data_IF_010526711233
#
_entry.id   IF_010526711233
#
_cell.length_a   1.000
_cell.length_b   1.000
_cell.length_c   1.000
_cell.angle_alpha   90.00
_cell.angle_beta   90.00
_cell.angle_gamma   90.00
#
_symmetry.space_group_name_H-M   'P 1'
#
loop_
_entity.id
_entity.type
_entity.pdbx_description
1 polymer ?
#
# COMPACT_ATOMS: atom_id res chain seq x y z
N UNK A 1 16.14 12.51 2.39
CA UNK A 1 15.25 12.94 3.23
C UNK A 1 14.49 14.04 2.58
N UNK A 2 13.66 14.16 2.35
CA UNK A 2 13.11 15.65 1.71
C UNK A 2 12.78 16.50 2.70
N UNK A 3 12.51 17.59 2.66
CA UNK A 3 12.11 18.83 3.07
C UNK A 3 11.10 19.88 2.52
N UNK A 4 9.86 19.49 2.88
CA UNK A 4 8.61 20.18 2.21
C UNK A 4 8.83 21.54 3.14
N UNK A 5 7.73 22.52 2.48
CA UNK A 5 7.50 24.04 2.91
C UNK A 5 6.61 24.06 3.64
N UNK A 6 6.42 24.15 4.90
CA UNK A 6 4.82 23.68 5.90
C UNK A 6 4.11 25.47 5.84
N UNK A 7 5.52 26.48 6.02
CA UNK A 7 4.31 27.30 6.40
C UNK A 7 5.49 28.71 5.35
N UNK A 8 5.05 28.87 4.31
CA UNK A 8 5.37 30.38 3.59
C UNK A 8 5.50 31.50 4.29
N UNK A 9 6.48 32.90 4.13
CA UNK A 9 6.14 34.06 4.45
C UNK A 9 5.63 34.47 3.09
N UNK A 10 4.95 36.00 3.73
CA UNK A 10 4.30 36.70 3.34
C UNK A 10 4.88 36.95 1.85
N UNK A 11 4.29 37.20 1.05
CA UNK A 11 5.83 38.33 -0.47
C UNK A 11 6.03 39.24 0.36
N UNK A 12 7.33 39.70 -0.39
CA UNK A 12 7.82 40.94 -0.17
C UNK A 12 7.30 42.13 -1.03
N UNK A 13 7.68 43.17 -1.39
CA UNK A 13 7.19 44.27 -2.27
C UNK A 13 7.62 43.84 -3.44
N UNK A 14 8.54 42.82 -3.69
CA UNK A 14 8.50 42.21 -5.20
C UNK A 14 7.92 41.27 -5.65
N UNK A 15 7.42 40.19 -4.29
CA UNK A 15 6.77 38.89 -4.67
C UNK A 15 7.46 37.75 -4.18
N UNK A 16 8.54 37.69 -4.01
CA UNK A 16 9.11 37.00 -3.24
C UNK A 16 8.88 36.19 -2.05
N UNK A 17 8.89 34.81 -1.54
CA UNK A 17 8.11 34.47 -0.68
C UNK A 17 9.57 33.43 -0.29
N UNK A 18 9.93 33.28 1.42
CA UNK A 18 10.73 32.39 2.02
C UNK A 18 10.10 31.40 2.41
N UNK A 19 10.40 30.35 2.98
CA UNK A 19 10.24 29.41 4.04
C UNK A 19 10.21 29.44 5.32
N UNK A 20 9.50 29.62 5.89
CA UNK A 20 9.77 30.15 7.43
C UNK A 20 10.23 28.81 8.28
N UNK A 21 9.26 27.49 7.33
CA UNK A 21 9.32 26.16 8.47
C UNK A 21 9.34 25.23 7.64
N UNK A 22 10.41 24.59 7.84
CA UNK A 22 10.61 23.09 6.85
C UNK A 22 9.89 22.13 7.84
N UNK A 23 9.25 20.90 7.14
CA UNK A 23 8.64 20.03 8.10
C UNK A 23 9.12 18.81 6.90
N UNK A 24 10.29 18.26 7.70
CA UNK A 24 10.79 16.77 6.97
C UNK A 24 9.59 15.87 6.63
N UNK A 25 9.65 16.01 5.00
CA UNK A 25 8.88 14.70 4.41
C UNK A 25 9.34 13.62 4.97
N UNK A 26 8.31 12.95 5.34
CA UNK A 26 8.07 11.43 5.72
C UNK A 26 7.59 11.22 4.52
N UNK A 27 8.11 9.83 3.77
CA UNK A 27 8.15 9.48 2.56
C UNK A 27 6.88 8.34 2.12
N UNK A 28 6.07 8.63 3.29
CA UNK A 28 4.48 8.24 3.14
C UNK A 28 3.69 9.24 2.31
N UNK A 29 4.51 9.11 1.02
CA UNK A 29 3.82 9.70 -0.35
C UNK A 29 2.00 10.02 -0.17
N UNK A 30 1.81 8.46 0.04
CA UNK A 30 0.00 7.88 0.14
C UNK A 30 -0.75 8.18 1.26
N UNK A 31 0.06 8.45 2.51
CA UNK A 31 -0.85 8.16 3.81
C UNK A 31 -1.06 7.20 3.98
N UNK A 32 -0.49 6.04 3.56
CA UNK A 32 -0.43 4.26 4.07
C UNK A 32 0.19 4.23 5.05
N UNK A 33 0.00 4.12 6.20
CA UNK A 33 0.85 3.85 7.31
C UNK A 33 1.81 2.92 6.62
N UNK A 34 3.10 3.22 7.77
CA UNK A 34 4.38 2.82 7.06
C UNK A 34 4.10 1.04 7.60
N UNK A 35 3.78 0.12 6.99
CA UNK A 35 3.16 -1.22 6.88
C UNK A 35 4.68 -2.14 7.04
N UNK A 36 5.26 -2.41 8.43
CA UNK A 36 6.25 -3.53 8.32
C UNK A 36 6.18 -4.71 7.41
N UNK A 37 7.47 -4.95 7.05
CA UNK A 37 7.12 -6.27 6.36
C UNK A 37 6.47 -6.86 7.03
N UNK A 38 6.96 -7.40 8.51
CA UNK A 38 5.89 -8.07 9.72
C UNK A 38 4.74 -8.17 9.62
N UNK A 39 4.09 -6.85 9.40
CA UNK A 39 2.46 -6.98 9.62
C UNK A 39 1.96 -7.13 8.28
N UNK A 40 2.75 -7.27 7.16
CA UNK A 40 2.34 -6.68 5.74
C UNK A 40 2.04 -8.80 5.57
N UNK A 41 3.32 -9.53 6.36
CA UNK A 41 3.18 -10.93 5.88
C UNK A 41 2.24 -11.30 6.58
N UNK A 42 1.44 -11.01 8.02
CA UNK A 42 0.05 -11.49 8.55
C UNK A 42 -1.17 -11.00 7.84
N UNK A 43 -0.90 -10.16 7.08
CA UNK A 43 -2.13 -10.05 6.50
C UNK A 43 -2.47 -10.65 5.21
N UNK A 44 -1.36 -11.02 4.66
CA UNK A 44 -0.77 -11.64 3.25
C UNK A 44 -1.23 -12.93 3.24
N UNK A 45 -0.29 -13.77 4.64
CA UNK A 45 -0.84 -15.61 4.56
C UNK A 45 -2.36 -15.97 4.65
N UNK A 46 -3.23 -15.54 5.29
CA UNK A 46 -4.80 -15.65 5.55
C UNK A 46 -5.01 -15.77 3.65
N UNK A 47 -4.94 -14.40 3.27
CA UNK A 47 -5.45 -14.30 1.74
C UNK A 47 -4.89 -15.07 0.97
N UNK A 48 -3.53 -15.23 0.64
CA UNK A 48 -3.07 -16.38 0.27
C UNK A 48 -3.79 -18.07 0.17
N UNK A 49 -3.86 -18.21 1.75
CA UNK A 49 -4.37 -19.58 2.28
C UNK A 49 -5.36 -19.87 1.32
N UNK A 50 -6.71 -18.58 1.43
CA UNK A 50 -8.11 -18.88 1.08
C UNK A 50 -8.19 -18.73 -0.70
N UNK A 51 -7.27 -18.10 -1.46
CA UNK A 51 -7.36 -18.06 -2.73
C UNK A 51 -6.83 -19.60 -2.90
N UNK A 52 -5.24 -19.87 -2.26
CA UNK A 52 -5.19 -21.58 -3.23
C UNK A 52 -5.90 -22.51 -2.43
N UNK A 53 -6.26 -22.75 -1.17
CA UNK A 53 -7.88 -23.31 -1.30
C UNK A 53 -8.79 -23.38 -1.87
N UNK A 54 -9.33 -21.86 -2.79
CA UNK A 54 -10.43 -21.96 -3.82
C UNK A 54 -9.76 -22.01 -5.29
N UNK A 55 -9.05 -22.16 -5.89
CA UNK A 55 -8.04 -22.83 -7.02
C UNK A 55 -8.07 -24.32 -6.38
N UNK A 56 -7.59 -25.22 -5.41
CA UNK A 56 -7.97 -26.48 -5.24
C UNK A 56 -9.25 -27.04 -5.20
N UNK A 57 -10.10 -26.66 -4.67
CA UNK A 57 -11.66 -27.25 -4.89
C UNK A 57 -11.66 -26.65 -6.02
N UNK A 58 -11.66 -25.63 -7.22
CA UNK A 58 -12.22 -25.60 -8.21
C UNK A 58 -11.13 -26.76 -8.92
N UNK A 59 -9.92 -27.26 -8.85
CA UNK A 59 -9.12 -28.62 -9.52
C UNK A 59 -9.61 -29.82 -8.87
N UNK A 60 -10.50 -30.17 -7.85
CA UNK A 60 -11.06 -31.24 -7.69
C UNK A 60 -12.23 -31.36 -8.23
N UNK A 61 -13.29 -30.10 -8.16
CA UNK A 61 -14.19 -29.89 -8.51
C UNK A 61 -14.59 -30.75 -10.24
N UNK A 62 -13.52 -30.12 -11.02
CA UNK A 62 -13.25 -30.60 -12.47
C UNK A 62 -12.72 -31.86 -12.26
N UNK A 63 -12.29 -32.47 -11.72
CA UNK A 63 -11.46 -33.81 -11.54
C UNK A 63 -13.38 -34.52 -11.35
N UNK A 64 -13.97 -34.51 -10.64
CA UNK A 64 -14.78 -35.19 -9.91
C UNK A 64 -16.17 -34.88 -11.37
N UNK A 65 -15.90 -34.13 -11.92
CA UNK A 65 -16.90 -33.78 -13.28
C UNK A 65 -16.47 -34.36 -14.41
N UNK A 66 -15.13 -34.56 -14.61
CA UNK A 66 -14.30 -35.28 -15.82
C UNK A 66 -14.76 -36.61 -15.33
N UNK A 67 -14.87 -37.72 -14.44
CA UNK A 67 -14.68 -38.71 -14.09
C UNK A 67 -16.25 -39.53 -13.73
N UNK A 68 -17.04 -38.42 -13.32
CA UNK A 68 -18.66 -38.84 -13.70
C UNK A 68 -19.18 -38.47 -14.47
N UNK A 69 -18.85 -38.36 -16.04
CA UNK A 69 -19.15 -37.80 -17.67
C UNK A 69 -18.40 -38.56 -18.33
N UNK A 70 -17.82 -39.91 -17.49
CA UNK A 70 -16.96 -41.10 -18.14
C UNK A 70 -18.16 -42.37 -18.50
#
# INVERSE_FOLDING_TARGET
MGYVCKTLSEPDLYGLQTCHQWQVQESNFLGLPNITPEQAKEIFTPIAYLIVAAVCYKLLARLINSFIKK
#
